data_IF_636088828759
#
_entry.id   IF_636088828759
#
_cell.length_a   1.000
_cell.length_b   1.000
_cell.length_c   1.000
_cell.angle_alpha   90.00
_cell.angle_beta   90.00
_cell.angle_gamma   90.00
#
_symmetry.space_group_name_H-M   'P 1'
#
loop_
_entity.id
_entity.type
_entity.pdbx_description
1 polymer ?
#
# COMPACT_ATOMS: atom_id res chain seq x y z
N UNK A 1 35.21 -34.71 43.06
CA UNK A 1 35.46 -34.32 42.08
C UNK A 1 34.35 -33.26 40.99
N UNK A 2 34.94 -31.91 41.12
CA UNK A 2 35.14 -31.60 40.27
C UNK A 2 34.80 -30.99 39.42
N UNK A 3 34.54 -29.75 39.30
CA UNK A 3 33.87 -28.55 38.17
C UNK A 3 34.60 -28.79 36.65
N UNK A 4 33.58 -28.38 36.02
CA UNK A 4 34.20 -26.97 35.04
C UNK A 4 33.40 -26.33 33.86
N UNK A 5 32.98 -25.35 33.89
CA UNK A 5 32.20 -24.57 33.02
C UNK A 5 32.57 -24.42 31.47
N UNK A 6 32.32 -24.58 30.68
CA UNK A 6 32.80 -24.17 29.18
C UNK A 6 32.03 -22.90 28.60
N UNK A 7 33.18 -21.65 28.24
CA UNK A 7 33.20 -20.89 27.35
C UNK A 7 32.18 -20.75 26.19
N UNK A 8 31.27 -20.04 26.04
CA UNK A 8 30.98 -18.97 24.56
C UNK A 8 32.42 -18.37 23.78
N UNK A 9 32.35 -18.93 22.63
CA UNK A 9 33.20 -18.55 21.43
C UNK A 9 33.14 -17.11 21.61
N UNK A 10 33.43 -16.42 21.23
CA UNK A 10 33.54 -14.58 21.14
C UNK A 10 33.94 -15.02 19.58
N UNK A 11 33.36 -14.99 18.66
CA UNK A 11 33.91 -14.52 17.10
C UNK A 11 33.89 -13.29 16.91
N UNK A 12 35.50 -12.66 16.80
CA UNK A 12 35.63 -11.95 16.28
C UNK A 12 35.18 -11.51 14.81
N UNK A 13 34.42 -10.29 14.62
CA UNK A 13 34.04 -9.34 13.40
C UNK A 13 35.20 -9.15 13.15
N UNK A 14 35.89 -9.31 11.90
CA UNK A 14 37.23 -8.46 11.22
C UNK A 14 36.10 -6.84 11.15
N UNK A 15 37.00 -5.82 11.74
CA UNK A 15 36.74 -4.51 11.07
C UNK A 15 37.18 -3.96 10.23
N UNK A 16 36.41 -4.37 8.96
CA UNK A 16 36.81 -3.61 7.76
C UNK A 16 36.19 -2.20 7.60
N UNK A 17 37.62 -1.06 7.46
CA UNK A 17 37.03 0.30 7.52
C UNK A 17 36.32 0.45 6.32
N UNK A 18 35.35 0.08 5.98
CA UNK A 18 34.72 0.40 4.53
C UNK A 18 33.12 0.13 4.84
N UNK A 19 32.58 -0.31 6.16
CA UNK A 19 31.44 -0.57 6.35
C UNK A 19 31.19 0.04 7.75
N UNK A 20 30.91 1.83 7.69
CA UNK A 20 30.34 2.31 8.83
C UNK A 20 28.93 2.08 8.43
N UNK A 21 28.33 1.22 9.59
CA UNK A 21 26.93 1.21 9.82
C UNK A 21 27.03 2.36 10.80
N UNK A 22 26.14 3.17 10.52
CA UNK A 22 25.35 4.75 11.00
C UNK A 22 24.46 3.81 11.99
N UNK A 23 24.54 3.39 13.43
CA UNK A 23 23.67 3.09 14.02
C UNK A 23 22.28 4.30 14.33
N UNK A 24 21.61 3.97 13.86
CA UNK A 24 20.55 4.85 13.84
C UNK A 24 19.52 4.00 15.07
N UNK A 25 19.41 5.44 16.12
CA UNK A 25 18.49 5.01 17.52
C UNK A 25 17.43 5.06 16.75
N UNK A 26 16.69 4.16 16.49
CA UNK A 26 14.87 4.29 16.02
C UNK A 26 13.90 5.00 17.26
N UNK A 27 12.72 5.98 17.07
CA UNK A 27 12.32 6.17 17.82
C UNK A 27 11.45 4.97 18.00
N UNK A 28 10.93 5.15 19.46
CA UNK A 28 10.78 4.53 20.59
C UNK A 28 9.24 4.76 20.38
N UNK A 29 8.21 4.02 20.47
CA UNK A 29 7.30 4.65 20.35
C UNK A 29 6.90 5.00 22.32
N UNK A 30 6.43 6.18 22.15
CA UNK A 30 6.66 6.94 23.20
C UNK A 30 5.19 6.93 23.99
N UNK A 31 5.31 5.63 25.10
CA UNK A 31 4.18 5.47 26.08
C UNK A 31 5.12 6.09 26.83
N UNK A 32 4.92 7.39 27.26
CA UNK A 32 4.96 8.17 28.53
C UNK A 32 4.79 9.20 28.29
N UNK A 33 3.55 9.86 29.14
CA UNK A 33 3.04 10.72 29.14
C UNK A 33 3.45 10.83 30.97
N UNK A 34 4.33 11.64 31.50
CA UNK A 34 4.81 12.00 32.49
C UNK A 34 3.79 12.28 33.56
N UNK A 35 3.52 11.48 34.72
CA UNK A 35 2.94 12.30 35.51
C UNK A 35 3.26 13.55 35.85
N UNK A 36 2.85 14.50 35.84
CA UNK A 36 3.07 16.03 36.61
C UNK A 36 1.60 16.16 37.52
N UNK A 37 1.51 16.06 38.96
CA UNK A 37 0.41 16.49 39.59
C UNK A 37 0.13 17.77 39.51
N UNK A 38 -1.02 18.39 39.19
CA UNK A 38 -1.40 19.87 39.27
C UNK A 38 -2.57 19.32 38.98
N UNK A 39 -4.19 19.61 40.09
CA UNK A 39 -5.55 19.33 39.09
C UNK A 39 -5.91 20.93 38.83
N UNK A 40 -5.91 21.20 37.58
CA UNK A 40 -6.47 21.95 37.67
C UNK A 40 -8.08 21.40 36.35
N UNK A 41 -8.86 21.19 37.29
CA UNK A 41 -10.12 20.67 36.31
C UNK A 41 -10.94 21.94 35.61
N UNK A 42 -10.03 21.72 33.96
CA UNK A 42 -10.26 22.20 32.90
C UNK A 42 -11.91 21.42 32.56
N UNK A 43 -13.22 22.09 32.69
CA UNK A 43 -14.86 22.07 32.11
C UNK A 43 -14.62 22.39 30.91
N UNK A 44 -14.81 21.41 30.22
CA UNK A 44 -15.35 20.96 28.30
C UNK A 44 -16.27 21.70 28.05
N UNK A 45 -16.38 22.85 27.49
CA UNK A 45 -18.00 23.11 26.93
C UNK A 45 -18.10 22.10 26.20
N UNK A 46 -19.67 21.46 26.13
CA UNK A 46 -20.25 20.79 25.22
C UNK A 46 -20.33 20.92 24.10
N UNK A 47 -19.33 20.77 23.17
CA UNK A 47 -19.78 21.63 22.09
C UNK A 47 -20.37 20.75 20.82
N UNK A 48 -21.41 20.82 20.24
CA UNK A 48 -22.17 19.93 19.03
C UNK A 48 -21.05 19.57 18.30
N UNK A 49 -21.95 17.99 17.53
CA UNK A 49 -21.03 17.68 16.47
C UNK A 49 -21.24 18.29 15.38
N UNK A 50 -20.95 19.57 14.76
CA UNK A 50 -20.76 19.98 13.33
C UNK A 50 -20.06 18.62 12.74
N UNK A 51 -20.89 17.85 11.84
CA UNK A 51 -20.60 17.27 10.99
C UNK A 51 -19.15 18.02 9.96
N UNK A 52 -18.10 17.72 10.18
CA UNK A 52 -17.50 18.59 9.20
C UNK A 52 -17.59 17.11 7.98
N UNK A 53 -18.20 18.03 6.54
CA UNK A 53 -18.20 17.63 5.46
C UNK A 53 -17.11 18.11 4.51
N UNK A 54 -15.77 17.13 4.76
CA UNK A 54 -15.23 17.31 3.35
C UNK A 54 -15.71 17.07 2.37
N UNK A 55 -15.73 18.24 1.32
CA UNK A 55 -16.09 18.12 0.17
C UNK A 55 -14.98 18.82 -0.94
N UNK A 56 -14.01 17.72 -1.44
CA UNK A 56 -12.69 17.98 -2.28
C UNK A 56 -13.38 18.25 -3.51
N UNK A 57 -13.83 19.45 -4.02
CA UNK A 57 -14.11 20.41 -4.86
C UNK A 57 -13.00 20.46 -5.77
N UNK A 58 -12.54 20.01 -6.66
CA UNK A 58 -11.62 20.25 -7.75
C UNK A 58 -11.70 21.79 -8.04
N UNK A 59 -10.85 22.74 -7.68
CA UNK A 59 -11.53 23.88 -8.05
C UNK A 59 -10.60 24.30 -9.74
N UNK A 60 -11.91 24.06 -10.70
CA UNK A 60 -10.94 24.32 -12.19
C UNK A 60 -10.24 25.95 -12.07
N UNK A 61 -9.03 25.79 -12.36
CA UNK A 61 -8.42 26.62 -12.36
C UNK A 61 -8.07 27.00 -13.94
N UNK A 62 -8.75 27.95 -14.46
CA UNK A 62 -8.72 28.39 -16.15
C UNK A 62 -7.33 28.66 -15.49
N UNK A 63 -6.21 28.10 -15.79
CA UNK A 63 -5.07 28.71 -16.34
C UNK A 63 -4.33 27.82 -17.76
N UNK A 64 -3.62 28.95 -18.24
CA UNK A 64 -3.22 29.09 -19.67
C UNK A 64 -2.58 27.45 -19.89
N UNK A 65 -2.93 27.01 -21.44
CA UNK A 65 -2.11 25.72 -21.61
C UNK A 65 -0.76 25.53 -21.52
N UNK A 66 0.02 25.67 -20.46
CA UNK A 66 1.49 24.96 -20.60
C UNK A 66 1.07 23.47 -20.36
N UNK A 67 1.74 22.69 -21.85
CA UNK A 67 1.63 21.36 -22.03
C UNK A 67 2.33 20.65 -20.72
N UNK A 68 1.56 19.82 -19.52
CA UNK A 68 2.11 18.86 -18.60
C UNK A 68 2.80 18.06 -19.12
N UNK A 69 3.93 18.00 -19.56
CA UNK A 69 4.62 16.91 -20.06
C UNK A 69 4.69 15.59 -18.77
N UNK A 70 3.94 14.44 -19.82
CA UNK A 70 3.32 13.40 -19.18
C UNK A 70 4.55 12.58 -19.17
N UNK A 71 4.53 11.73 -18.03
CA UNK A 71 5.62 10.57 -17.78
C UNK A 71 5.30 9.31 -18.83
N UNK A 72 6.60 8.56 -19.30
CA UNK A 72 6.68 7.51 -20.15
C UNK A 72 5.48 6.23 -19.81
N UNK A 73 5.43 6.24 -18.31
CA UNK A 73 5.00 5.44 -17.51
C UNK A 73 3.09 5.85 -17.69
N UNK A 74 2.66 6.97 -17.97
CA UNK A 74 1.78 7.26 -18.54
C UNK A 74 1.15 7.19 -19.98
N UNK A 75 2.18 7.40 -20.80
CA UNK A 75 2.20 6.79 -22.11
C UNK A 75 1.99 5.07 -22.31
N UNK A 76 2.93 5.04 -21.52
CA UNK A 76 2.47 2.79 -21.44
C UNK A 76 1.05 2.58 -21.18
N UNK A 77 1.01 3.09 -20.07
CA UNK A 77 -0.61 2.81 -19.22
C UNK A 77 -1.99 3.18 -20.45
N UNK A 78 -1.71 4.38 -21.17
CA UNK A 78 -2.81 4.30 -21.69
C UNK A 78 -3.01 3.52 -23.07
N UNK A 79 -1.58 3.34 -23.91
CA UNK A 79 -1.33 2.41 -24.77
C UNK A 79 -1.63 0.87 -24.41
N UNK A 80 -2.23 0.23 -22.99
CA UNK A 80 -1.72 -1.02 -22.98
C UNK A 80 -3.20 -1.32 -23.28
N UNK A 81 -4.58 -1.29 -23.42
CA UNK A 81 -5.10 -1.88 -23.03
C UNK A 81 -5.85 -1.97 -21.95
N UNK A 82 -5.82 -1.10 -20.55
CA UNK A 82 -5.63 -2.15 -19.44
C UNK A 82 -4.39 -2.55 -18.73
N UNK A 83 -3.81 -2.34 -19.29
CA UNK A 83 -2.67 -2.47 -18.79
C UNK A 83 -2.25 -4.54 -19.08
N UNK A 84 -2.98 -4.81 -20.44
CA UNK A 84 -2.52 -6.16 -21.44
C UNK A 84 -1.63 -5.97 -22.24
N UNK A 85 -1.23 -4.82 -23.22
CA UNK A 85 -0.38 -4.89 -24.07
C UNK A 85 0.88 -3.92 -23.61
N UNK A 86 2.61 -4.06 -23.77
CA UNK A 86 2.73 -5.09 -24.94
C UNK A 86 2.34 -6.41 -24.00
N UNK A 87 2.65 -6.49 -23.00
CA UNK A 87 2.97 -7.13 -21.81
C UNK A 87 2.47 -8.68 -22.21
N UNK A 88 0.91 -8.98 -22.79
CA UNK A 88 0.51 -10.67 -23.48
C UNK A 88 1.50 -11.22 -24.19
N UNK A 89 1.79 -9.86 -25.28
CA UNK A 89 3.23 -10.58 -26.55
C UNK A 89 4.47 -11.02 -25.82
N UNK A 90 4.66 -10.23 -25.34
CA UNK A 90 6.07 -10.54 -24.71
C UNK A 90 6.01 -11.18 -23.76
N UNK A 91 5.16 -12.01 -22.87
CA UNK A 91 5.10 -13.00 -22.42
C UNK A 91 5.31 -14.36 -22.67
N UNK A 92 4.70 -14.35 -24.16
CA UNK A 92 4.77 -15.28 -24.97
C UNK A 92 6.31 -15.75 -26.10
N UNK A 93 7.22 -14.58 -25.73
CA UNK A 93 8.46 -15.02 -26.33
C UNK A 93 9.76 -15.71 -25.76
N UNK A 94 10.44 -16.13 -26.77
CA UNK A 94 11.41 -17.26 -26.11
C UNK A 94 12.45 -16.27 -25.57
N UNK A 95 12.33 -15.17 -25.37
CA UNK A 95 13.66 -14.52 -24.53
C UNK A 95 13.30 -14.45 -22.65
N UNK A 96 14.47 -14.43 -22.00
CA UNK A 96 13.97 -14.77 -20.48
C UNK A 96 13.43 -13.78 -19.87
N UNK A 97 13.79 -12.41 -20.92
CA UNK A 97 13.10 -11.15 -19.85
C UNK A 97 12.28 -10.68 -21.24
N UNK A 98 11.48 -9.59 -20.61
CA UNK A 98 10.42 -8.66 -21.29
C UNK A 98 10.99 -7.58 -21.37
N UNK A 99 10.48 -6.72 -22.59
CA UNK A 99 10.82 -5.15 -23.06
C UNK A 99 10.42 -4.08 -21.88
N UNK A 100 10.69 -3.01 -21.74
CA UNK A 100 10.77 -1.72 -20.84
C UNK A 100 8.88 -1.43 -20.78
N UNK A 101 8.58 -1.98 -21.98
CA UNK A 101 7.01 -1.14 -21.61
C UNK A 101 6.32 -2.19 -20.55
N UNK A 102 6.16 -3.64 -20.49
CA UNK A 102 5.97 -5.08 -20.33
C UNK A 102 6.64 -4.80 -18.57
N UNK A 103 7.46 -4.65 -18.50
CA UNK A 103 8.19 -4.54 -17.41
C UNK A 103 7.69 -3.47 -16.60
N UNK A 104 7.07 -2.43 -16.96
CA UNK A 104 5.97 -1.13 -16.28
C UNK A 104 4.76 -2.09 -15.89
N UNK A 105 4.23 -2.42 -16.88
CA UNK A 105 2.65 -3.22 -16.81
C UNK A 105 2.82 -4.20 -15.49
N UNK A 106 4.09 -4.99 -16.11
CA UNK A 106 3.81 -6.63 -15.28
C UNK A 106 3.56 -6.21 -13.59
N UNK A 107 4.34 -4.79 -13.38
CA UNK A 107 4.07 -4.66 -11.84
C UNK A 107 2.42 -4.88 -11.37
N UNK A 108 2.03 -4.20 -12.10
CA UNK A 108 0.19 -3.90 -11.79
C UNK A 108 -0.50 -5.60 -11.81
N UNK A 109 0.51 -6.09 -12.40
CA UNK A 109 0.16 -7.87 -12.27
C UNK A 109 0.68 -8.56 -10.91
N UNK A 110 1.77 -7.82 -10.00
CA UNK A 110 2.52 -8.12 -8.68
C UNK A 110 3.19 -8.62 -8.82
N UNK A 111 4.24 -8.71 -10.22
CA UNK A 111 5.46 -9.32 -10.17
C UNK A 111 6.30 -8.25 -10.67
N UNK A 112 7.82 -8.60 -10.48
CA UNK A 112 8.95 -7.61 -11.07
C UNK A 112 9.89 -8.72 -11.31
N UNK A 113 10.21 -8.16 -13.09
CA UNK A 113 11.48 -8.55 -13.53
C UNK A 113 12.55 -7.74 -12.62
N UNK A 114 13.60 -8.84 -12.21
CA UNK A 114 14.97 -8.90 -11.26
C UNK A 114 16.09 -9.39 -12.42
N UNK A 115 17.28 -9.39 -11.92
CA UNK A 115 18.46 -9.82 -12.51
C UNK A 115 19.50 -9.89 -11.15
N UNK A 116 20.14 -10.80 -11.42
CA UNK A 116 20.98 -11.37 -9.95
C UNK A 116 22.09 -10.08 -10.32
N UNK A 117 22.49 -9.27 -9.42
CA UNK A 117 23.20 -8.30 -9.49
C UNK A 117 25.01 -8.88 -8.70
N UNK A 118 25.04 -10.14 -8.45
CA UNK A 118 26.16 -10.50 -7.12
C UNK A 118 26.85 -11.54 -8.80
N UNK A 119 26.15 -11.92 -9.79
CA UNK A 119 26.79 -12.75 -10.74
C UNK A 119 27.49 -11.02 -11.80
N UNK A 120 28.57 -11.18 -12.17
CA UNK A 120 29.56 -10.58 -13.10
C UNK A 120 29.83 -11.48 -14.28
N UNK A 121 28.48 -10.47 -15.28
CA UNK A 121 28.40 -10.90 -16.82
C UNK A 121 26.96 -11.10 -17.24
N UNK A 122 26.72 -12.07 -18.22
CA UNK A 122 25.32 -11.87 -18.93
C UNK A 122 24.30 -12.21 -17.38
N UNK A 123 23.66 -11.14 -17.61
CA UNK A 123 22.19 -10.84 -16.79
C UNK A 123 21.17 -12.28 -16.75
N UNK A 124 20.91 -12.91 -15.67
CA UNK A 124 20.33 -13.78 -15.44
C UNK A 124 19.60 -13.34 -14.64
N UNK A 125 18.03 -13.57 -15.67
CA UNK A 125 16.75 -12.65 -15.47
C UNK A 125 15.85 -13.81 -14.34
N UNK A 126 15.36 -13.00 -13.76
CA UNK A 126 14.02 -13.26 -13.02
C UNK A 126 13.24 -12.94 -12.35
N UNK A 127 11.81 -13.37 -12.01
CA UNK A 127 10.72 -12.95 -11.88
C UNK A 127 10.19 -12.71 -9.78
N UNK A 128 10.19 -11.79 -9.32
CA UNK A 128 9.67 -12.01 -7.87
C UNK A 128 8.09 -11.28 -8.10
N UNK A 129 7.46 -12.62 -7.51
CA UNK A 129 6.36 -11.72 -7.18
C UNK A 129 5.75 -11.39 -5.63
N UNK A 130 4.65 -10.65 -5.83
CA UNK A 130 3.82 -10.35 -4.28
C UNK A 130 2.78 -10.37 -4.26
N UNK A 131 2.19 -11.29 -3.42
CA UNK A 131 0.63 -11.67 -3.02
C UNK A 131 -0.45 -10.13 -2.46
N UNK A 132 -1.10 -10.18 -2.31
CA UNK A 132 -2.30 -9.18 -2.09
C UNK A 132 -3.13 -10.07 -1.19
N UNK A 133 -2.77 -9.47 0.36
CA UNK A 133 -3.71 -10.36 1.23
C UNK A 133 -3.96 -9.24 2.58
N UNK A 134 -5.01 -8.31 2.37
CA UNK A 134 -5.62 -7.40 3.21
C UNK A 134 -5.67 -8.11 4.62
N UNK A 135 -5.48 -7.53 5.31
CA UNK A 135 -5.08 -7.54 7.28
C UNK A 135 -3.82 -8.65 7.20
N UNK A 136 -3.34 -9.10 6.44
CA UNK A 136 -2.27 -9.94 6.54
C UNK A 136 -2.76 -11.47 6.34
N UNK A 137 -3.69 -11.86 6.37
CA UNK A 137 -5.07 -13.15 6.13
C UNK A 137 -4.57 -13.65 5.12
N UNK A 138 -3.70 -15.02 5.86
CA UNK A 138 -3.63 -16.40 4.53
C UNK A 138 -3.87 -17.31 4.98
N UNK A 139 -5.01 -17.42 4.11
CA UNK A 139 -5.56 -19.24 3.83
C UNK A 139 -4.54 -20.26 4.16
N UNK A 140 -5.05 -20.92 4.95
CA UNK A 140 -4.22 -22.52 4.85
C UNK A 140 -3.80 -23.24 3.61
N UNK A 141 -4.91 -23.16 2.53
CA UNK A 141 -4.71 -24.17 1.31
C UNK A 141 -3.81 -22.44 0.44
N UNK A 142 -3.70 -21.36 0.79
CA UNK A 142 -2.73 -20.13 0.04
C UNK A 142 -1.58 -20.44 0.70
N UNK A 143 -1.40 -20.86 1.80
CA UNK A 143 0.04 -20.85 2.35
C UNK A 143 1.08 -22.05 1.87
N UNK A 144 0.09 -23.34 1.75
CA UNK A 144 0.53 -24.33 1.00
C UNK A 144 1.33 -24.43 -0.20
N UNK A 145 -0.05 -23.61 -0.69
CA UNK A 145 0.71 -23.36 -2.19
C UNK A 145 1.53 -22.41 -2.50
N UNK A 146 1.71 -21.43 -1.81
CA UNK A 146 3.31 -20.64 -1.65
C UNK A 146 4.42 -21.45 -1.04
N UNK A 147 4.08 -22.07 -0.36
CA UNK A 147 5.02 -23.18 0.30
C UNK A 147 5.95 -23.92 -0.92
N UNK A 148 4.83 -24.72 -1.75
CA UNK A 148 5.57 -25.45 -2.53
C UNK A 148 6.02 -25.04 -3.72
N UNK A 149 5.45 -23.62 -4.11
CA UNK A 149 5.71 -22.26 -5.26
C UNK A 149 7.24 -22.12 -5.15
N UNK A 150 7.60 -22.12 -3.95
CA UNK A 150 8.55 -21.72 -3.30
C UNK A 150 10.02 -22.67 -3.90
N UNK A 151 10.04 -23.76 -3.38
CA UNK A 151 10.81 -25.03 -3.57
C UNK A 151 10.56 -25.49 -5.14
N UNK A 152 9.87 -25.57 -5.65
CA UNK A 152 9.60 -25.70 -7.04
C UNK A 152 9.98 -24.89 -8.38
N UNK A 153 9.30 -23.60 -7.89
CA UNK A 153 9.81 -22.55 -9.09
C UNK A 153 10.44 -21.13 -8.37
N UNK A 154 10.68 -21.19 -7.21
CA UNK A 154 11.22 -19.67 -6.77
C UNK A 154 12.64 -20.70 -6.20
N UNK A 155 13.32 -20.11 -5.40
CA UNK A 155 14.55 -20.20 -4.82
C UNK A 155 14.87 -20.98 -3.19
N UNK A 156 13.44 -21.66 -3.12
CA UNK A 156 13.65 -22.23 -1.95
C UNK A 156 12.95 -21.19 -0.73
N UNK A 157 12.00 -20.08 -0.81
CA UNK A 157 11.93 -19.22 0.15
C UNK A 157 11.22 -18.46 0.16
N UNK A 158 9.93 -17.98 1.10
CA UNK A 158 9.25 -17.10 0.99
C UNK A 158 9.61 -16.08 2.03
N UNK A 159 9.30 -14.40 1.31
CA UNK A 159 9.76 -13.37 2.37
C UNK A 159 8.40 -12.74 2.34
N UNK A 160 8.27 -12.87 3.88
CA UNK A 160 7.25 -12.23 4.58
C UNK A 160 7.25 -10.50 4.21
N UNK A 161 6.64 -9.32 3.86
CA UNK A 161 6.78 -7.92 3.73
C UNK A 161 6.32 -7.27 5.00
N UNK A 162 6.98 -5.88 4.82
CA UNK A 162 6.69 -5.03 5.94
C UNK A 162 5.03 -4.51 5.58
N UNK A 163 4.33 -5.09 4.54
CA UNK A 163 2.87 -4.27 4.44
C UNK A 163 2.04 -5.98 4.37
N UNK A 164 2.40 -7.08 5.39
CA UNK A 164 1.87 -7.99 5.43
C UNK A 164 1.20 -8.80 4.22
N UNK A 165 2.63 -9.28 3.03
CA UNK A 165 2.28 -10.05 2.32
C UNK A 165 3.48 -11.11 2.14
N UNK A 166 3.78 -12.13 1.30
CA UNK A 166 4.36 -12.87 0.74
C UNK A 166 5.26 -12.12 -0.65
N UNK A 167 6.56 -12.38 -0.62
CA UNK A 167 7.43 -11.81 -1.71
C UNK A 167 8.17 -13.93 -2.10
N UNK A 168 7.86 -14.33 -3.49
CA UNK A 168 8.67 -15.08 -3.84
C UNK A 168 9.26 -15.03 -4.78
N UNK A 169 10.98 -15.03 -4.93
CA UNK A 169 12.19 -14.61 -5.47
C UNK A 169 12.26 -16.19 -6.62
N UNK A 170 12.95 -15.29 -7.84
CA UNK A 170 13.84 -15.90 -8.40
C UNK A 170 12.67 -16.90 -9.55
N UNK A 171 11.58 -16.98 -9.83
CA UNK A 171 10.84 -17.84 -10.82
C UNK A 171 10.98 -17.48 -12.02
N UNK A 172 11.29 -18.21 -13.34
CA UNK A 172 12.01 -17.75 -14.63
C UNK A 172 10.49 -17.63 -15.25
N UNK A 173 10.19 -16.26 -15.92
CA UNK A 173 9.78 -16.48 -16.88
C UNK A 173 8.56 -17.58 -17.49
N UNK A 174 9.17 -18.29 -17.80
CA UNK A 174 8.69 -19.66 -18.65
C UNK A 174 7.59 -20.22 -17.58
N UNK A 175 7.64 -20.33 -16.64
CA UNK A 175 7.22 -20.80 -15.14
C UNK A 175 6.30 -19.64 -14.52
N UNK A 176 6.14 -18.27 -14.83
CA UNK A 176 5.42 -17.18 -14.25
C UNK A 176 3.61 -17.75 -14.41
N UNK A 177 3.33 -18.26 -15.60
CA UNK A 177 2.23 -18.51 -16.12
C UNK A 177 1.90 -19.71 -14.87
N UNK A 178 2.00 -20.62 -14.79
CA UNK A 178 1.74 -21.47 -14.31
C UNK A 178 2.09 -20.96 -12.73
N UNK A 179 2.72 -20.07 -12.40
CA UNK A 179 2.99 -19.93 -10.77
C UNK A 179 1.81 -18.55 -10.25
N UNK A 180 1.62 -17.77 -11.16
CA UNK A 180 0.20 -16.98 -11.39
C UNK A 180 -1.23 -17.86 -11.06
N UNK A 181 -1.66 -18.69 -12.09
CA UNK A 181 -2.45 -19.55 -11.89
C UNK A 181 -2.51 -20.36 -10.74
N UNK A 182 -1.64 -21.06 -9.84
CA UNK A 182 -1.35 -21.38 -8.81
C UNK A 182 -2.16 -20.86 -7.99
N UNK A 183 -1.48 -19.79 -7.28
CA UNK A 183 -1.58 -18.43 -7.02
C UNK A 183 -3.04 -18.40 -6.85
N UNK A 184 -3.87 -18.06 -7.69
CA UNK A 184 -5.08 -17.73 -8.35
C UNK A 184 -5.92 -18.71 -7.80
N UNK A 185 -5.88 -19.99 -8.12
CA UNK A 185 -6.50 -20.95 -7.71
C UNK A 185 -6.82 -21.56 -6.41
N UNK A 186 -5.78 -21.14 -5.78
CA UNK A 186 -5.76 -21.57 -4.23
C UNK A 186 -5.92 -20.47 -3.33
N UNK A 187 -7.26 -19.72 -3.85
CA UNK A 187 -7.71 -18.15 -2.91
C UNK A 187 -6.79 -16.83 -3.31
N UNK A 188 -5.46 -17.23 -3.76
CA UNK A 188 -4.58 -16.06 -3.30
C UNK A 188 -4.65 -14.86 -4.76
N UNK A 189 -4.01 -13.80 -4.55
CA UNK A 189 -4.17 -13.28 -5.79
C UNK A 189 -2.52 -12.16 -5.50
N UNK A 190 -2.39 -11.53 -7.08
CA UNK A 190 -0.96 -10.90 -6.95
C UNK A 190 -1.51 -9.33 -7.59
N UNK A 191 -2.55 -9.67 -7.75
CA UNK A 191 -3.11 -8.17 -8.25
C UNK A 191 -3.41 -7.05 -7.81
N UNK A 192 -2.44 -6.08 -7.93
CA UNK A 192 -2.23 -4.54 -7.71
C UNK A 192 -1.83 -4.54 -6.36
N UNK A 193 -0.46 -5.82 -6.12
CA UNK A 193 0.58 -6.09 -5.05
C UNK A 193 1.39 -5.04 -5.34
N UNK A 194 1.53 -4.68 -7.07
CA UNK A 194 2.43 -3.36 -7.25
C UNK A 194 1.81 -2.42 -8.19
N UNK A 195 2.36 -1.80 -8.77
CA UNK A 195 1.76 -1.17 -9.95
C UNK A 195 1.50 0.39 -9.80
N UNK A 196 0.93 1.17 -10.36
CA UNK A 196 0.38 2.43 -9.66
C UNK A 196 -1.04 2.49 -9.19
N UNK A 197 -1.37 1.58 -8.41
CA UNK A 197 -2.64 1.19 -7.73
C UNK A 197 -2.48 1.16 -6.12
N UNK A 198 -3.78 0.35 -5.63
CA UNK A 198 -3.61 0.68 -4.06
C UNK A 198 -3.21 -0.41 -3.70
N UNK A 199 -1.68 -0.59 -2.54
CA UNK A 199 -1.38 -1.57 -2.39
C UNK A 199 -2.00 -2.81 -1.75
N UNK A 200 -1.53 -3.74 -1.03
CA UNK A 200 -1.71 -4.30 0.21
C UNK A 200 -2.22 -3.27 1.55
N UNK A 201 -3.57 -3.37 2.06
CA UNK A 201 -4.25 -2.35 3.12
C UNK A 201 -4.26 -3.68 4.06
N UNK A 202 -3.43 -2.44 5.00
CA UNK A 202 -3.07 -3.04 6.61
C UNK A 202 -3.95 -3.17 7.39
N UNK A 203 -4.17 -4.03 8.21
CA UNK A 203 -5.29 -3.53 9.60
C UNK A 203 -4.19 -4.75 10.73
N UNK A 204 -4.37 -4.74 11.66
CA UNK A 204 -4.65 -4.99 13.28
C UNK A 204 -3.81 -6.84 12.68
N UNK A 205 -2.50 -7.53 12.71
CA UNK A 205 -2.70 -9.11 12.16
C UNK A 205 -3.24 -10.08 13.21
N UNK A 206 -3.09 -9.80 14.50
CA UNK A 206 -3.66 -10.27 15.53
C UNK A 206 -4.66 -10.87 15.78
N UNK A 207 -5.69 -12.44 15.83
CA UNK A 207 -6.61 -12.73 15.29
C UNK A 207 -7.63 -12.34 16.82
N UNK A 208 -7.38 -10.92 17.15
CA UNK A 208 -8.19 -10.89 18.51
C UNK A 208 -9.31 -10.81 17.92
N UNK A 209 -10.63 -11.48 18.88
CA UNK A 209 -11.96 -11.07 18.64
C UNK A 209 -12.94 -9.96 18.59
N UNK A 210 -12.45 -9.39 18.86
CA UNK A 210 -12.57 -7.80 20.01
C UNK A 210 -13.60 -7.44 18.71
N UNK A 211 -14.63 -6.71 18.78
CA UNK A 211 -15.61 -5.94 18.22
C UNK A 211 -14.80 -4.79 17.29
N UNK A 212 -13.75 -3.77 17.81
CA UNK A 212 -13.08 -2.75 16.79
C UNK A 212 -11.74 -3.22 16.33
N UNK A 213 -11.55 -4.80 16.40
CA UNK A 213 -10.17 -5.07 15.91
C UNK A 213 -11.27 -6.18 14.78
N UNK A 214 -11.87 -6.67 14.92
CA UNK A 214 -12.99 -7.45 13.45
C UNK A 214 -13.26 -6.40 12.60
N UNK A 215 -13.28 -5.10 12.93
CA UNK A 215 -14.46 -4.09 12.21
C UNK A 215 -13.18 -3.29 11.47
N UNK A 216 -11.86 -3.40 12.50
CA UNK A 216 -10.98 -2.81 11.47
C UNK A 216 -10.25 -3.81 10.51
N UNK A 217 -10.52 -4.90 10.75
CA UNK A 217 -9.77 -6.12 9.46
C UNK A 217 -10.80 -6.15 8.56
N UNK A 218 -12.31 -6.11 9.08
CA UNK A 218 -13.45 -5.49 7.46
C UNK A 218 -12.99 -4.45 6.95
N UNK A 219 -13.07 -3.53 7.54
CA UNK A 219 -12.68 -2.39 6.97
C UNK A 219 -11.62 -2.47 5.74
N UNK A 220 -10.45 -3.06 6.08
CA UNK A 220 -9.39 -3.29 5.37
C UNK A 220 -9.45 -3.72 4.57
N UNK A 221 -10.46 -5.02 4.23
CA UNK A 221 -10.68 -6.30 3.19
C UNK A 221 -11.67 -4.99 2.26
N UNK A 222 -12.51 -4.83 2.94
CA UNK A 222 -13.41 -3.88 2.10
C UNK A 222 -13.06 -2.88 1.00
N UNK A 223 -12.14 -1.60 1.56
CA UNK A 223 -10.87 -0.98 1.11
C UNK A 223 -10.78 -1.54 -0.16
N UNK A 224 -9.82 -2.96 0.21
CA UNK A 224 -8.97 -3.76 -0.46
C UNK A 224 -9.66 -3.96 -2.08
N UNK A 225 -11.00 -4.51 -1.72
CA UNK A 225 -12.12 -4.98 -2.62
C UNK A 225 -12.71 -3.89 -3.56
N UNK A 226 -12.83 -2.67 -2.95
CA UNK A 226 -13.23 -1.12 -3.22
C UNK A 226 -12.37 -0.98 -4.17
N UNK A 227 -11.27 -0.50 -3.67
CA UNK A 227 -10.02 -0.38 -4.88
C UNK A 227 -9.28 -1.84 -5.61
N UNK A 228 -9.66 -2.94 -5.81
CA UNK A 228 -9.28 -3.62 -6.87
C UNK A 228 -9.71 -3.19 -8.34
N UNK A 229 -8.43 -2.88 -8.94
CA UNK A 229 -8.91 -2.76 -10.54
C UNK A 229 -10.29 -3.72 -11.41
N UNK A 230 -11.00 -3.28 -11.76
CA UNK A 230 -12.12 -3.72 -12.50
C UNK A 230 -12.33 -4.44 -13.86
N UNK A 231 -11.02 -3.68 -15.05
CA UNK A 231 -11.28 -4.53 -15.96
C UNK A 231 -10.32 -6.05 -16.60
N UNK A 232 -10.74 -6.62 -16.19
CA UNK A 232 -10.45 -7.72 -15.45
C UNK A 232 -8.85 -8.29 -16.53
N UNK A 233 -8.46 -7.58 -16.81
CA UNK A 233 -6.80 -7.76 -17.10
C UNK A 233 -6.02 -9.22 -17.11
N UNK A 234 -6.57 -9.00 -15.23
CA UNK A 234 -5.34 -10.13 -14.48
C UNK A 234 -5.57 -11.64 -14.71
N UNK A 235 -7.40 -12.04 -14.94
CA UNK A 235 -7.71 -13.09 -15.18
C UNK A 235 -7.37 -13.22 -16.89
N UNK A 236 -7.46 -12.47 -17.49
CA UNK A 236 -7.18 -13.18 -18.88
C UNK A 236 -6.03 -12.99 -18.89
N UNK A 237 -5.15 -12.92 -18.65
CA UNK A 237 -3.19 -12.82 -18.76
C UNK A 237 -2.66 -14.26 -17.95
N UNK A 238 -3.92 -14.47 -16.59
CA UNK A 238 -3.14 -15.48 -16.06
C UNK A 238 -4.25 -16.98 -15.61
N UNK A 239 -5.29 -16.85 -16.00
CA UNK A 239 -6.00 -18.01 -16.10
C UNK A 239 -7.03 -18.18 -17.32
N UNK A 240 -6.47 -17.20 -18.65
CA UNK A 240 -7.35 -17.26 -20.06
C UNK A 240 -8.59 -16.68 -19.49
N UNK A 241 -8.82 -15.71 -18.74
CA UNK A 241 -10.06 -15.14 -18.54
C UNK A 241 -10.90 -15.99 -17.67
N UNK A 242 -10.59 -17.18 -17.32
CA UNK A 242 -11.28 -18.03 -16.44
C UNK A 242 -11.69 -17.06 -14.78
N UNK A 243 -12.82 -16.86 -14.57
CA UNK A 243 -13.06 -15.56 -13.45
C UNK A 243 -13.62 -16.50 -12.29
N UNK A 244 -12.52 -16.54 -11.34
CA UNK A 244 -12.43 -17.17 -9.69
C UNK A 244 -13.36 -15.73 -9.16
N UNK A 245 -14.46 -16.40 -9.29
CA UNK A 245 -15.51 -15.47 -7.90
C UNK A 245 -15.51 -15.53 -6.78
N UNK A 246 -14.62 -14.66 -6.22
CA UNK A 246 -15.10 -13.96 -4.94
C UNK A 246 -16.28 -12.79 -4.61
N UNK A 247 -17.08 -13.85 -3.59
CA UNK A 247 -18.14 -12.65 -3.44
C UNK A 247 -17.62 -11.21 -3.24
N UNK A 248 -17.85 -10.57 -3.30
CA UNK A 248 -17.83 -8.86 -2.73
C UNK A 248 -19.25 -8.63 -2.31
N UNK A 249 -18.77 -7.99 -0.84
CA UNK A 249 -20.21 -7.24 -0.34
C UNK A 249 -20.70 -6.17 -0.75
N UNK A 250 -21.66 -6.55 -0.96
CA UNK A 250 -23.08 -5.28 -1.37
C UNK A 250 -22.67 -4.09 -1.36
N UNK A 251 -22.53 -3.54 0.17
CA UNK A 251 -21.50 -2.40 0.32
C UNK A 251 -20.78 -2.15 -0.19
N UNK A 252 -19.62 -2.55 -0.83
CA UNK A 252 -18.29 -2.10 -1.81
C UNK A 252 -18.84 -2.31 -3.22
N UNK A 253 -19.66 -2.56 -3.21
CA UNK A 253 -20.32 -2.40 -4.77
C UNK A 253 -20.98 -1.55 -4.83
N UNK A 254 -22.03 -1.15 -4.25
CA UNK A 254 -22.58 -0.14 -4.32
C UNK A 254 -21.52 1.27 -4.15
N UNK A 255 -20.82 1.35 -3.02
CA UNK A 255 -19.76 2.30 -2.82
C UNK A 255 -18.63 2.61 -3.95
N UNK A 256 -18.71 1.55 -4.88
CA UNK A 256 -17.85 1.73 -5.92
C UNK A 256 -18.78 2.05 -7.21
N UNK A 257 -20.05 1.49 -7.55
CA UNK A 257 -20.95 2.19 -8.20
C UNK A 257 -21.57 3.75 -8.19
N UNK A 258 -21.10 4.29 -7.03
CA UNK A 258 -21.55 5.37 -6.48
C UNK A 258 -20.66 6.57 -7.05
N UNK A 259 -21.70 7.60 -8.55
CA UNK A 259 -21.27 8.73 -9.04
C UNK A 259 -21.77 9.74 -8.53
N UNK A 260 -22.73 9.88 -7.61
CA UNK A 260 -23.37 11.15 -7.44
C UNK A 260 -22.41 12.16 -7.16
N UNK A 261 -21.30 12.10 -6.85
CA UNK A 261 -20.13 13.08 -7.16
C UNK A 261 -19.09 13.17 -8.36
N UNK A 262 -19.33 12.92 -8.94
CA UNK A 262 -18.44 13.17 -10.25
C UNK A 262 -17.16 12.02 -9.79
N UNK A 263 -16.96 11.06 -9.27
CA UNK A 263 -16.04 11.25 -8.54
C UNK A 263 -15.59 9.63 -9.89
N UNK A 264 -16.34 9.03 -10.40
CA UNK A 264 -16.27 7.84 -11.16
C UNK A 264 -16.27 8.45 -12.91
N UNK A 265 -15.33 7.19 -13.40
CA UNK A 265 -15.63 7.58 -14.96
C UNK A 265 -16.54 6.42 -15.83
N UNK A 266 -18.14 7.41 -15.89
CA UNK A 266 -18.82 6.33 -16.74
C UNK A 266 -17.96 5.53 -17.44
N UNK A 267 -19.35 4.09 -17.93
CA UNK A 267 -18.59 3.56 -19.21
C UNK A 267 -17.28 3.21 -19.26
N UNK A 268 -16.46 3.50 -18.35
CA UNK A 268 -15.03 2.99 -18.42
C UNK A 268 -15.09 1.42 -17.81
N UNK A 269 -14.13 0.24 -18.37
CA UNK A 269 -13.75 -1.12 -17.89
C UNK A 269 -12.92 -0.83 -16.31
N UNK A 270 -12.49 0.50 -15.99
CA UNK A 270 -12.15 0.91 -14.62
C UNK A 270 -12.31 2.43 -13.89
N UNK A 271 -14.06 1.89 -13.29
CA UNK A 271 -15.27 2.74 -13.03
C UNK A 271 -13.94 3.85 -11.63
N UNK A 272 -13.65 3.04 -11.53
CA UNK A 272 -12.29 4.45 -9.86
C UNK A 272 -10.99 5.02 -10.84
N UNK A 273 -10.28 3.79 -11.55
CA UNK A 273 -8.69 4.17 -11.45
C UNK A 273 -8.89 4.86 -13.10
N UNK A 274 -9.65 4.81 -13.69
CA UNK A 274 -10.01 4.94 -15.32
C UNK A 274 -8.49 4.50 -16.19
N UNK A 275 -8.03 4.85 -17.32
CA UNK A 275 -7.35 4.45 -18.26
C UNK A 275 -6.05 4.73 -17.35
N UNK A 276 -5.88 6.00 -16.80
CA UNK A 276 -4.61 6.32 -16.14
C UNK A 276 -4.40 5.31 -14.75
N UNK A 277 -4.79 4.39 -14.41
CA UNK A 277 -4.52 4.19 -13.41
C UNK A 277 -4.54 5.60 -12.13
N UNK A 278 -3.93 5.42 -11.10
CA UNK A 278 -3.17 6.42 -10.02
C UNK A 278 -1.59 6.99 -10.78
N UNK A 279 -1.54 8.09 -10.38
CA UNK A 279 -0.24 8.84 -10.49
C UNK A 279 0.83 7.73 -9.83
N UNK A 280 0.64 7.34 -9.07
CA UNK A 280 1.84 6.42 -8.19
C UNK A 280 1.32 5.67 -7.29
N UNK A 281 1.83 4.72 -6.91
CA UNK A 281 1.21 3.75 -5.76
C UNK A 281 0.73 4.52 -4.46
N UNK A 282 -0.49 4.11 -3.88
CA UNK A 282 -0.98 4.29 -2.70
C UNK A 282 -1.29 3.15 -1.67
N UNK A 283 -1.31 3.72 -0.19
CA UNK A 283 -0.67 3.00 0.92
C UNK A 283 -1.63 3.26 1.79
N UNK A 284 -2.77 2.22 2.26
CA UNK A 284 -3.78 2.24 2.64
C UNK A 284 -3.61 1.58 4.43
N UNK A 285 -3.77 2.23 5.75
CA UNK A 285 -3.50 1.33 6.88
C UNK A 285 -4.56 1.70 7.51
N UNK A 286 -5.45 0.81 8.22
CA UNK A 286 -6.20 0.37 9.12
C UNK A 286 -5.63 0.01 10.54
N UNK A 287 -6.48 0.65 11.64
CA UNK A 287 -5.77 0.08 12.91
C UNK A 287 -7.09 0.31 14.13
N UNK A 288 -6.92 -0.13 14.96
CA UNK A 288 -7.90 0.59 16.52
C UNK A 288 -6.51 1.59 16.94
N UNK A 289 -7.50 2.56 18.26
CA UNK A 289 -6.83 3.15 19.12
C UNK A 289 -5.68 2.42 19.76
N UNK A 290 -5.00 3.14 19.83
CA UNK A 290 -3.41 2.10 20.67
C UNK A 290 -2.84 1.30 19.64
N UNK A 291 -2.94 0.52 18.91
CA UNK A 291 -2.25 -0.56 18.19
C UNK A 291 -2.01 0.85 16.88
N UNK A 292 -0.82 0.23 16.79
CA UNK A 292 0.17 0.98 16.22
C UNK A 292 1.30 0.21 15.32
N UNK A 293 0.75 -1.12 15.09
CA UNK A 293 1.22 -2.58 14.79
C UNK A 293 1.65 -1.78 13.11
N UNK A 294 0.58 -1.36 12.63
CA UNK A 294 0.65 -0.98 11.29
C UNK A 294 1.63 0.21 10.81
N UNK A 295 2.56 0.75 11.42
CA UNK A 295 2.94 2.14 11.34
C UNK A 295 2.08 3.09 10.75
N UNK A 296 1.05 3.35 11.24
CA UNK A 296 0.09 4.31 10.57
C UNK A 296 0.59 5.44 9.72
N UNK A 297 1.37 6.17 10.16
CA UNK A 297 1.90 7.74 9.55
C UNK A 297 2.39 7.64 8.34
N UNK A 298 3.50 6.38 7.68
CA UNK A 298 3.82 6.42 6.75
C UNK A 298 3.28 6.26 5.80
N UNK A 299 1.74 6.15 5.65
CA UNK A 299 0.53 5.52 4.80
C UNK A 299 -0.07 6.74 4.17
N UNK A 300 -0.46 7.07 3.02
CA UNK A 300 -1.25 7.89 2.53
C UNK A 300 -2.62 8.10 2.63
N UNK A 301 -2.94 7.36 3.23
CA UNK A 301 -4.29 7.24 3.94
C UNK A 301 -4.14 6.32 5.48
N UNK A 302 -4.40 6.93 6.73
CA UNK A 302 -4.44 5.92 7.91
C UNK A 302 -5.94 5.79 8.39
N UNK A 303 -6.46 5.01 8.33
CA UNK A 303 -7.88 4.73 9.00
C UNK A 303 -7.26 4.49 10.58
N UNK A 304 -8.53 5.13 11.50
CA UNK A 304 -8.78 4.53 12.95
C UNK A 304 -10.10 4.48 13.39
N UNK A 305 -10.28 3.20 13.83
CA UNK A 305 -11.54 2.86 14.47
C UNK A 305 -12.32 3.71 15.74
N UNK A 306 -12.92 4.44 15.27
CA UNK A 306 -13.40 5.26 16.73
C UNK A 306 -14.72 4.41 17.34
N UNK A 307 -14.29 3.88 18.59
CA UNK A 307 -15.39 3.51 19.49
C UNK A 307 -16.56 4.25 20.27
N UNK A 308 -17.65 3.67 21.12
CA UNK A 308 -18.13 4.17 22.61
C UNK A 308 -17.35 3.63 23.14
N UNK A 309 -18.44 3.88 24.34
CA UNK A 309 -17.57 3.65 26.12
C UNK A 309 -17.69 1.91 26.63
N UNK A 310 -18.61 1.59 25.14
CA UNK A 310 -19.14 0.01 25.16
C UNK A 310 -18.35 -0.84 24.45
N UNK A 311 -17.64 -0.01 23.87
CA UNK A 311 -16.45 -0.68 22.87
C UNK A 311 -17.23 -1.17 21.36
N UNK A 312 -18.65 -0.22 20.66
CA UNK A 312 -18.94 -0.53 19.75
C UNK A 312 -18.57 0.57 18.54
N UNK A 313 -17.78 -0.17 17.17
CA UNK A 313 -17.93 0.86 16.52
C UNK A 313 -18.39 2.18 15.88
N UNK A 314 -18.16 3.02 16.22
CA UNK A 314 -18.99 4.04 15.69
C UNK A 314 -18.86 5.04 14.70
N UNK A 315 -17.39 5.15 14.08
CA UNK A 315 -16.71 5.63 13.00
C UNK A 315 -14.84 5.22 12.83
N UNK A 316 -14.81 6.67 12.12
CA UNK A 316 -13.33 6.45 11.72
C UNK A 316 -12.90 7.93 12.10
N UNK A 317 -11.39 8.41 12.52
CA UNK A 317 -10.88 9.30 12.67
C UNK A 317 -9.76 8.60 10.75
N UNK A 318 -9.60 9.79 10.54
CA UNK A 318 -8.67 9.47 8.94
C UNK A 318 -7.26 10.52 8.67
N UNK A 319 -6.32 10.19 8.84
CA UNK A 319 -5.10 10.51 8.32
C UNK A 319 -4.72 10.80 7.03
N UNK A 320 -4.74 11.73 6.54
CA UNK A 320 -3.94 11.91 4.99
C UNK A 320 -2.48 12.73 4.83
N UNK A 321 -1.87 11.68 4.38
CA UNK A 321 -0.59 12.05 4.14
C UNK A 321 -0.23 13.49 2.75
N UNK A 322 0.01 14.21 3.47
CA UNK A 322 -0.55 15.65 2.32
C UNK A 322 1.67 15.83 1.85
N UNK A 323 2.23 14.84 1.12
CA UNK A 323 3.27 14.95 0.20
C UNK A 323 2.85 16.27 -1.18
N UNK A 324 3.30 17.33 -0.66
CA UNK A 324 2.96 18.69 -1.77
C UNK A 324 1.22 19.09 -1.15
N UNK A 325 1.49 19.78 -0.36
CA UNK A 325 0.64 21.76 -0.23
C UNK A 325 1.60 22.59 -0.03
N UNK A 326 2.02 22.84 -0.93
CA UNK A 326 3.03 24.22 -0.23
C UNK A 326 1.84 25.29 -0.23
N UNK A 327 1.20 25.84 1.20
CA UNK A 327 0.66 26.33 1.49
C UNK A 327 1.15 28.13 1.92
N UNK A 328 1.35 28.42 1.02
CA UNK A 328 1.59 29.92 0.97
C UNK A 328 0.45 30.72 2.10
N UNK A 329 0.82 31.57 3.19
CA UNK A 329 0.42 31.91 4.20
C UNK A 329 0.00 33.50 3.82
N UNK A 330 -0.96 33.80 3.14
CA UNK A 330 -0.94 35.03 2.45
C UNK A 330 -1.69 35.77 4.13
N UNK A 331 -1.12 35.74 4.77
CA UNK A 331 -1.93 37.27 6.04
C UNK A 331 -1.42 38.32 5.75
N UNK A 332 -2.67 39.17 5.24
CA UNK A 332 -2.78 40.70 5.50
C UNK A 332 -2.81 41.60 6.69
N UNK A 333 -1.82 41.43 6.58
CA UNK A 333 -0.88 42.40 7.43
C UNK A 333 0.52 43.52 6.68
N UNK A 334 0.14 44.76 5.83
CA UNK A 334 0.78 45.59 5.76
C UNK A 334 1.78 45.54 4.33
N UNK A 335 2.62 46.41 3.76
CA UNK A 335 3.38 46.79 2.97
C UNK A 335 4.84 47.39 3.02
N UNK A 336 5.60 46.66 2.52
CA UNK A 336 7.11 47.01 2.55
C UNK A 336 7.74 46.35 1.74
N UNK A 337 8.43 46.87 0.96
CA UNK A 337 9.63 46.16 0.05
C UNK A 337 10.93 45.92 0.72
N UNK A 338 11.41 44.67 0.27
CA UNK A 338 12.60 44.48 -0.67
C UNK A 338 13.52 42.87 -0.31
N UNK A 339 14.35 42.29 -0.73
CA UNK A 339 14.82 41.38 -1.34
C UNK A 339 15.88 40.86 -0.45
N UNK A 340 16.93 40.15 -0.49
CA UNK A 340 16.35 38.64 -0.40
C UNK A 340 17.31 37.68 0.64
N UNK A 341 17.27 36.31 0.98
CA UNK A 341 18.54 35.41 1.01
C UNK A 341 18.27 34.44 2.35
N UNK A 342 18.69 33.27 1.80
CA UNK A 342 18.50 31.77 2.17
C UNK A 342 18.78 31.76 3.17
N UNK A 343 17.94 30.64 4.18
CA UNK A 343 18.21 29.75 5.29
C UNK A 343 17.39 28.93 5.88
N UNK A 344 17.49 27.99 6.41
CA UNK A 344 16.78 26.77 7.20
C UNK A 344 16.36 25.97 6.54
N UNK A 345 15.93 24.83 6.46
CA UNK A 345 15.12 23.58 6.34
C UNK A 345 14.64 23.06 7.45
N UNK A 346 13.33 23.37 7.87
CA UNK A 346 12.47 22.37 8.75
C UNK A 346 11.08 22.18 8.30
N UNK A 347 11.24 20.93 7.78
CA UNK A 347 10.08 19.73 7.30
C UNK A 347 9.22 19.37 8.03
N UNK A 348 8.15 20.19 9.05
CA UNK A 348 6.90 19.71 9.24
C UNK A 348 6.33 19.34 8.79
N UNK A 349 5.68 18.31 8.07
CA UNK A 349 4.21 17.48 7.79
C UNK A 349 3.23 17.71 8.76
N UNK A 350 2.47 18.72 8.11
CA UNK A 350 1.12 19.05 8.65
C UNK A 350 0.22 17.80 8.03
N UNK A 351 -0.50 16.89 9.00
CA UNK A 351 -1.42 16.09 8.38
C UNK A 351 -2.82 16.75 9.21
N UNK A 352 -3.75 16.51 8.34
CA UNK A 352 -5.17 16.94 8.94
C UNK A 352 -6.06 15.39 8.89
N UNK A 353 -6.36 16.13 10.07
CA UNK A 353 -7.42 14.47 10.42
C UNK A 353 -8.77 15.14 10.29
N UNK A 354 -9.48 13.78 9.87
CA UNK A 354 -11.28 14.13 10.02
C UNK A 354 -12.18 12.80 10.59
N UNK A 355 -13.10 13.34 10.84
CA UNK A 355 -14.14 12.38 11.26
C UNK A 355 -15.08 11.80 10.17
N UNK A 356 -15.26 10.67 10.62
CA UNK A 356 -16.54 10.20 9.60
C UNK A 356 -17.57 9.19 10.56
N UNK A 357 -18.80 9.62 10.83
CA UNK A 357 -19.50 9.12 11.47
C UNK A 357 -19.89 7.60 10.38
N UNK A 358 -20.33 6.73 11.36
CA UNK A 358 -21.00 5.38 10.35
C UNK A 358 -22.53 6.16 9.56
N UNK A 359 -23.17 5.90 8.86
CA UNK A 359 -24.56 6.59 8.57
C UNK A 359 -25.53 5.42 9.64
N UNK A 360 -26.34 6.25 10.11
CA UNK A 360 -27.53 5.72 11.18
C UNK A 360 -28.08 4.44 10.65
#
# INVERSE_FOLDING_TARGET
MATAYGAAATTVVPNDPKIRMHSLIGFKPSHSLAFNRNPHVFLVPKSTPSVIRAVSTVTVKHDTATETKRSKVEIIKEGSNYIRNPLNEELLTDAPNINEAATQLIKFHGSYQQYNRDERGAKSYSFMLRTKNPCGKVSNKLYLTMDDLADQFGIGTLRLTTRQTFQLHGVLKKDLKTVMSNIIRSMGSTLGACGDLNRNVLAPAAPIARKDYLFAQETAENIAALLTPQSGFYYDMWVDGERIMRAEPPEVVKARNDNNHGTNFPDSPEPIYGTQFLPRKFKIAVTVPGDNSVDILPNDIGVVVVTDENGEPQGFNIYCSVFRLVVVWEGHIGWRQHFPVWENLWVMSQKRTFYMPLKP
#
